data_IF_042522756734
#
_entry.id   IF_042522756734
#
_cell.length_a   1.000
_cell.length_b   1.000
_cell.length_c   1.000
_cell.angle_alpha   90.00
_cell.angle_beta   90.00
_cell.angle_gamma   90.00
#
_symmetry.space_group_name_H-M   'P 1'
#
loop_
_entity.id
_entity.type
_entity.pdbx_description
1 polymer ?
#
# COMPACT_ATOMS: atom_id res chain seq x y z
N UNK A 1 42.77 -3.38 -2.57
CA UNK A 1 42.47 -4.77 -2.34
C UNK A 1 42.51 -5.14 -1.07
N UNK A 2 41.13 -5.46 -0.51
CA UNK A 2 41.03 -5.80 1.05
C UNK A 2 40.82 -7.53 0.86
N UNK A 3 41.86 -8.07 1.55
CA UNK A 3 41.55 -9.56 1.58
C UNK A 3 40.32 -10.13 1.99
N UNK A 4 39.62 -11.01 1.44
CA UNK A 4 37.99 -11.35 1.95
C UNK A 4 38.94 -12.17 2.53
N UNK A 5 38.34 -12.29 4.01
CA UNK A 5 38.50 -13.13 4.98
C UNK A 5 37.68 -14.25 5.00
N UNK A 6 37.52 -15.27 3.49
CA UNK A 6 36.88 -15.87 3.77
C UNK A 6 36.90 -17.26 5.02
N UNK A 7 36.21 -17.35 6.01
CA UNK A 7 36.19 -18.07 7.26
C UNK A 7 34.97 -17.73 8.42
N UNK A 8 33.75 -18.88 7.11
CA UNK A 8 33.11 -19.89 7.67
C UNK A 8 32.61 -20.82 6.47
N UNK A 9 32.94 -21.77 6.61
CA UNK A 9 32.82 -23.11 6.01
C UNK A 9 31.73 -23.44 7.48
N UNK A 10 30.91 -23.57 7.04
CA UNK A 10 30.35 -24.77 8.27
C UNK A 10 30.55 -26.15 7.88
N UNK A 11 31.29 -26.58 8.60
CA UNK A 11 31.44 -28.00 8.45
C UNK A 11 29.93 -28.78 8.95
N UNK A 12 29.78 -29.85 8.21
CA UNK A 12 28.32 -30.39 8.51
C UNK A 12 28.59 -31.39 9.36
N UNK A 13 27.88 -31.10 10.45
CA UNK A 13 27.88 -32.01 11.53
C UNK A 13 27.05 -33.34 10.96
N UNK A 14 28.18 -34.38 11.13
CA UNK A 14 27.66 -35.87 11.00
C UNK A 14 26.54 -36.67 11.78
N UNK A 15 26.49 -35.91 12.63
CA UNK A 15 25.35 -36.57 13.97
C UNK A 15 24.18 -36.28 13.48
N UNK A 16 23.94 -35.28 12.40
CA UNK A 16 22.49 -34.79 12.26
C UNK A 16 21.97 -36.22 10.97
N UNK A 17 20.86 -36.56 11.60
CA UNK A 17 19.75 -37.87 10.54
C UNK A 17 19.24 -37.33 9.51
N UNK A 18 19.21 -37.72 8.44
CA UNK A 18 19.10 -37.37 6.89
C UNK A 18 17.52 -37.34 7.40
N UNK A 19 17.14 -35.92 6.36
CA UNK A 19 15.50 -35.54 6.97
C UNK A 19 15.20 -34.76 8.02
N UNK A 20 16.04 -34.27 9.08
CA UNK A 20 16.03 -33.68 10.10
C UNK A 20 15.61 -32.20 9.70
N UNK A 21 14.59 -31.56 10.05
CA UNK A 21 14.04 -30.16 9.50
C UNK A 21 14.54 -29.56 10.53
N UNK A 22 15.50 -28.37 9.74
CA UNK A 22 15.54 -26.74 10.65
C UNK A 22 14.73 -26.19 10.92
N UNK A 23 15.14 -25.73 12.05
CA UNK A 23 13.93 -24.52 12.25
C UNK A 23 13.95 -23.13 11.73
N UNK A 24 12.81 -22.85 10.63
CA UNK A 24 12.87 -21.74 10.03
C UNK A 24 11.75 -20.53 10.93
N UNK A 25 12.31 -20.12 11.15
CA UNK A 25 11.34 -18.65 11.65
C UNK A 25 11.49 -17.33 10.93
N UNK A 26 10.75 -16.73 10.56
CA UNK A 26 10.84 -15.41 10.12
C UNK A 26 10.09 -14.26 10.73
N UNK A 27 10.88 -12.99 11.24
CA UNK A 27 10.10 -12.02 11.94
C UNK A 27 9.45 -11.36 11.12
N UNK A 28 8.29 -11.64 10.58
CA UNK A 28 7.41 -10.83 10.03
C UNK A 28 7.22 -9.26 10.29
N UNK A 29 7.66 -8.70 11.67
CA UNK A 29 7.71 -7.53 12.26
C UNK A 29 8.69 -6.97 11.26
N UNK A 30 10.05 -7.22 11.63
CA UNK A 30 11.25 -6.62 10.82
C UNK A 30 11.24 -6.90 9.13
N UNK A 31 10.23 -7.82 8.91
CA UNK A 31 9.95 -7.61 7.47
C UNK A 31 9.56 -6.68 6.62
N UNK A 32 8.29 -6.35 7.84
CA UNK A 32 7.18 -4.86 7.53
C UNK A 32 7.75 -4.26 7.30
N UNK A 33 8.83 -3.70 8.30
CA UNK A 33 9.23 -2.23 8.51
C UNK A 33 10.75 -2.95 7.44
N UNK A 34 10.73 -3.13 6.76
CA UNK A 34 12.20 -3.50 5.69
C UNK A 34 11.30 -2.87 4.26
N UNK A 35 9.95 -3.64 4.20
CA UNK A 35 8.95 -3.12 2.96
C UNK A 35 8.42 -2.39 2.94
N UNK A 36 7.77 -1.59 4.30
CA UNK A 36 7.87 0.36 4.49
C UNK A 36 9.42 0.60 3.73
N UNK A 37 10.53 0.70 4.66
CA UNK A 37 11.47 1.50 3.87
C UNK A 37 11.78 1.47 3.07
N UNK A 38 11.30 0.12 1.73
CA UNK A 38 12.29 -0.13 0.53
C UNK A 38 10.53 0.81 -0.52
N UNK A 39 9.67 0.58 0.17
CA UNK A 39 8.44 2.05 -0.61
C UNK A 39 9.01 2.69 -0.59
N UNK A 40 9.30 3.72 1.24
CA UNK A 40 9.73 4.99 0.46
C UNK A 40 10.58 5.34 -0.29
N UNK A 41 11.85 4.49 -0.21
CA UNK A 41 12.58 4.51 -0.95
C UNK A 41 12.27 4.56 -2.64
N UNK A 42 11.37 3.76 -3.05
CA UNK A 42 10.85 3.97 -4.17
C UNK A 42 10.10 4.74 -4.67
N UNK A 43 9.43 5.71 -3.73
CA UNK A 43 8.43 6.56 -3.85
C UNK A 43 9.18 8.05 -4.33
N UNK A 44 10.35 8.16 -3.09
CA UNK A 44 11.61 8.75 -3.31
C UNK A 44 11.05 10.20 -2.67
N UNK A 45 12.22 11.16 -2.14
CA UNK A 45 12.17 12.56 -1.43
C UNK A 45 10.88 13.43 -1.84
N UNK A 46 10.50 13.38 -3.16
CA UNK A 46 9.92 14.21 -3.72
C UNK A 46 8.40 13.87 -3.95
N UNK A 47 7.85 12.75 -3.13
CA UNK A 47 6.37 12.18 -3.12
C UNK A 47 5.98 13.21 -2.18
N UNK A 48 4.57 13.76 -2.50
CA UNK A 48 3.78 14.36 -1.45
C UNK A 48 2.21 13.69 -1.88
N UNK A 49 2.11 12.58 -0.77
CA UNK A 49 0.78 11.99 -0.49
C UNK A 49 -0.82 12.54 -0.50
N UNK A 50 -0.56 14.31 -0.23
CA UNK A 50 -1.72 15.22 -0.11
C UNK A 50 -1.78 15.28 -1.37
N UNK A 51 -0.84 15.72 -2.52
CA UNK A 51 -0.72 16.16 -4.10
C UNK A 51 -1.64 14.91 -4.54
N UNK A 52 -0.99 14.15 -4.45
CA UNK A 52 -1.29 12.30 -4.71
C UNK A 52 -2.77 12.40 -5.05
N UNK A 53 -3.30 12.57 -3.47
CA UNK A 53 -4.80 12.09 -3.14
C UNK A 53 -5.72 13.39 -3.64
N UNK A 54 -5.10 14.51 -3.81
CA UNK A 54 -6.06 15.58 -4.76
C UNK A 54 -5.95 15.27 -5.36
N UNK A 55 -5.14 14.73 -6.84
CA UNK A 55 -5.14 14.57 -7.77
C UNK A 55 -6.17 13.48 -8.08
N UNK A 56 -5.89 12.62 -7.56
CA UNK A 56 -7.08 10.92 -7.33
C UNK A 56 -8.97 11.48 -7.00
N UNK A 57 -8.80 12.81 -6.34
CA UNK A 57 -10.02 13.24 -6.09
C UNK A 57 -10.64 14.02 -7.49
N UNK A 58 -10.15 14.87 -8.02
CA UNK A 58 -9.87 15.70 -9.13
C UNK A 58 -10.12 14.80 -10.38
N UNK A 59 -9.84 13.68 -10.16
CA UNK A 59 -9.62 12.58 -11.61
C UNK A 59 -11.17 12.06 -11.18
N UNK A 60 -11.45 11.50 -10.21
CA UNK A 60 -12.96 11.01 -9.74
C UNK A 60 -14.14 11.94 -9.69
N UNK A 61 -13.90 13.45 -9.68
CA UNK A 61 -14.61 14.54 -10.51
C UNK A 61 -14.92 14.56 -11.48
N UNK A 62 -13.97 14.70 -12.55
CA UNK A 62 -13.82 14.79 -13.92
C UNK A 62 -14.21 13.45 -14.52
N UNK A 63 -14.39 12.43 -13.56
CA UNK A 63 -15.01 10.75 -14.21
C UNK A 63 -16.73 10.87 -14.17
N UNK A 64 -17.06 11.35 -13.39
CA UNK A 64 -18.55 12.07 -12.82
C UNK A 64 -19.26 12.82 -13.14
N UNK A 65 -17.90 13.89 -13.97
CA UNK A 65 -18.93 14.82 -14.66
C UNK A 65 -19.54 14.78 -15.92
N UNK A 66 -20.71 15.96 -16.00
CA UNK A 66 -21.15 15.72 -17.19
C UNK A 66 -22.16 14.42 -17.48
N UNK A 67 -23.04 14.24 -16.42
CA UNK A 67 -23.16 12.52 -16.20
C UNK A 67 -24.76 13.32 -17.22
N UNK A 68 -25.58 11.81 -18.28
CA UNK A 68 -26.94 12.34 -18.57
C UNK A 68 -27.64 12.58 -17.47
N UNK A 69 -28.93 12.28 -17.39
CA UNK A 69 -29.79 12.22 -16.51
C UNK A 69 -30.30 10.42 -16.14
N UNK A 70 -29.69 9.64 -17.10
CA UNK A 70 -29.63 8.32 -17.05
C UNK A 70 -28.63 7.67 -16.34
N UNK A 71 -27.75 8.17 -16.36
CA UNK A 71 -25.91 7.95 -15.84
C UNK A 71 -26.18 8.82 -14.28
N UNK A 72 -26.65 9.84 -13.99
CA UNK A 72 -26.98 10.55 -12.47
C UNK A 72 -28.10 9.54 -11.76
N UNK A 73 -28.67 8.83 -12.52
CA UNK A 73 -29.43 8.26 -11.38
C UNK A 73 -28.89 6.75 -11.25
N UNK A 74 -27.84 6.27 -12.07
CA UNK A 74 -27.17 4.98 -11.87
C UNK A 74 -26.52 5.16 -10.82
N UNK A 75 -25.80 6.82 -11.08
CA UNK A 75 -24.51 7.02 -9.97
C UNK A 75 -24.80 7.13 -9.01
N UNK A 76 -26.35 7.72 -8.51
CA UNK A 76 -26.97 7.93 -7.50
C UNK A 76 -27.68 6.45 -6.68
N UNK A 77 -27.86 6.12 -7.46
CA UNK A 77 -27.76 4.18 -7.07
C UNK A 77 -26.86 3.76 -6.25
N UNK A 78 -25.69 3.91 -7.13
CA UNK A 78 -24.20 3.09 -7.12
C UNK A 78 -23.74 3.86 -5.42
N UNK A 79 -23.85 4.83 -5.06
CA UNK A 79 -23.80 5.37 -3.85
C UNK A 79 -24.93 5.02 -2.92
N UNK A 80 -26.21 4.66 -2.85
CA UNK A 80 -26.68 4.28 -2.33
C UNK A 80 -27.06 3.03 -1.76
N UNK A 81 -26.40 1.83 -2.65
CA UNK A 81 -25.78 0.47 -2.43
C UNK A 81 -24.36 0.85 -1.68
N UNK A 82 -23.57 1.91 -1.73
CA UNK A 82 -22.34 1.65 -0.93
C UNK A 82 -21.38 1.22 -2.03
N UNK A 83 -21.62 1.15 -3.54
CA UNK A 83 -20.59 0.69 -4.41
C UNK A 83 -19.42 2.07 -4.59
N UNK A 84 -20.35 3.09 -4.87
CA UNK A 84 -19.48 4.41 -4.80
C UNK A 84 -19.48 4.93 -3.45
N UNK A 85 -18.42 6.00 -3.43
CA UNK A 85 -18.42 6.36 -1.92
C UNK A 85 -19.87 7.82 -2.10
N UNK A 86 -20.15 8.58 -1.11
CA UNK A 86 -20.68 9.04 -0.99
C UNK A 86 -19.90 11.04 -0.48
N UNK A 87 -19.60 11.59 -1.87
CA UNK A 87 -18.82 12.13 -1.54
C UNK A 87 -19.80 13.95 -1.14
N UNK A 88 -20.75 13.59 -1.46
CA UNK A 88 -21.88 15.02 -0.91
C UNK A 88 -21.71 15.82 -2.16
N UNK A 89 -21.95 16.98 -2.65
CA UNK A 89 -22.40 18.13 -3.21
C UNK A 89 -21.16 19.10 -2.64
N UNK A 90 -19.87 18.66 -2.58
CA UNK A 90 -19.07 19.70 -2.09
C UNK A 90 -17.95 19.19 -1.41
N UNK A 91 -16.79 18.39 -1.76
CA UNK A 91 -15.86 18.71 -1.14
C UNK A 91 -15.54 18.26 0.28
N UNK A 92 -14.60 17.43 0.05
CA UNK A 92 -13.96 16.85 1.73
C UNK A 92 -13.74 18.56 2.72
N UNK A 93 -14.29 18.38 3.47
CA UNK A 93 -14.07 19.32 4.69
C UNK A 93 -14.80 19.48 5.71
N UNK A 94 -14.29 18.74 6.77
CA UNK A 94 -15.34 18.37 8.17
C UNK A 94 -16.62 19.31 8.74
N UNK A 95 -17.71 18.55 8.55
CA UNK A 95 -18.49 19.34 9.46
C UNK A 95 -18.45 18.79 10.84
N UNK A 96 -17.46 19.89 11.03
CA UNK A 96 -17.61 20.77 13.27
C UNK A 96 -18.97 21.01 13.35
N UNK A 97 -19.71 20.05 13.47
CA UNK A 97 -20.69 20.83 14.43
C UNK A 97 -20.48 21.25 15.62
N UNK A 98 -21.09 22.70 16.18
CA UNK A 98 -20.65 23.61 16.91
C UNK A 98 -21.84 23.31 17.69
#
# INVERSE_FOLDING_TARGET
MTPHSSAHSPTPDGSRPPGALTGFDVDLSAQEVLRRAQVMAALGPDWDPIEVLRGEEAAYDLLYSGLDPQQQRFYDDLVAAGVLPDRGDGGGGGRAAA
#
